data_IF_291659849892
#
_entry.id   IF_291659849892
#
_cell.length_a   1.000
_cell.length_b   1.000
_cell.length_c   1.000
_cell.angle_alpha   90.00
_cell.angle_beta   90.00
_cell.angle_gamma   90.00
#
_symmetry.space_group_name_H-M   'P 1'
#
loop_
_entity.id
_entity.type
_entity.pdbx_description
1 polymer ?
#
# COMPACT_ATOMS: atom_id res chain seq x y z
N UNK A 1 31.26 -4.36 4.33
CA UNK A 1 30.07 -4.22 3.98
C UNK A 1 29.21 -4.30 3.11
N UNK A 2 29.00 -5.54 2.70
CA UNK A 2 28.54 -5.90 1.59
C UNK A 2 28.11 -7.74 1.58
N UNK A 3 26.87 -7.09 1.83
CA UNK A 3 25.62 -8.00 1.29
C UNK A 3 24.66 -7.81 1.04
N UNK A 4 24.56 -6.51 -0.04
CA UNK A 4 23.30 -6.49 -1.25
C UNK A 4 22.99 -7.28 -1.83
N UNK A 5 22.84 -8.41 -1.73
CA UNK A 5 22.01 -9.71 -2.19
C UNK A 5 20.49 -9.09 -2.72
N UNK A 6 20.12 -8.88 -3.51
CA UNK A 6 19.23 -8.73 -4.14
C UNK A 6 18.09 -10.18 -3.90
N UNK A 7 17.41 -10.32 -3.41
CA UNK A 7 16.24 -11.39 -2.78
C UNK A 7 15.16 -10.99 -3.97
N UNK A 8 14.69 -10.04 -3.88
CA UNK A 8 13.45 -9.87 -4.91
C UNK A 8 13.57 -8.50 -5.80
N UNK A 9 13.08 -8.71 -6.74
CA UNK A 9 12.87 -7.85 -8.00
C UNK A 9 11.49 -7.50 -8.00
N UNK A 10 10.73 -6.57 -7.38
CA UNK A 10 8.92 -6.67 -7.88
C UNK A 10 8.81 -5.48 -8.64
N UNK A 11 7.44 -5.33 -9.10
CA UNK A 11 7.06 -4.14 -10.28
C UNK A 11 7.70 -3.00 -9.78
N UNK A 12 7.61 -2.42 -8.46
CA UNK A 12 7.65 -1.14 -7.96
C UNK A 12 8.95 -0.54 -7.06
N UNK A 13 9.48 -2.21 -6.16
CA UNK A 13 10.25 -2.44 -5.33
C UNK A 13 11.33 -3.68 -5.52
N UNK A 14 12.72 -3.10 -5.27
CA UNK A 14 14.03 -4.15 -5.35
C UNK A 14 14.12 -4.30 -3.52
N UNK A 15 14.24 -5.77 -2.92
CA UNK A 15 14.61 -6.14 -1.82
C UNK A 15 15.73 -6.56 -1.77
N UNK A 16 16.73 -6.38 -0.84
CA UNK A 16 17.85 -6.43 -0.65
C UNK A 16 18.32 -6.98 0.38
N UNK A 17 18.69 -8.19 0.55
CA UNK A 17 19.55 -8.64 2.47
C UNK A 17 20.20 -7.73 2.79
N UNK A 18 20.09 -7.59 4.08
CA UNK A 18 21.14 -6.88 4.86
C UNK A 18 21.80 -8.00 5.63
N UNK A 19 23.24 -7.20 6.87
CA UNK A 19 23.81 -8.14 7.63
C UNK A 19 23.24 -8.81 8.96
N UNK A 20 21.99 -7.94 8.96
CA UNK A 20 21.17 -8.90 10.11
C UNK A 20 19.80 -9.09 9.17
N UNK A 21 20.01 -10.69 9.79
CA UNK A 21 19.30 -11.82 8.87
C UNK A 21 17.74 -11.50 9.08
N UNK A 22 17.38 -10.57 10.02
CA UNK A 22 15.79 -9.84 10.00
C UNK A 22 15.55 -8.59 9.52
N UNK A 23 16.27 -8.16 8.90
CA UNK A 23 15.99 -6.89 8.01
C UNK A 23 16.42 -6.83 6.60
N UNK A 24 16.07 -6.30 5.83
CA UNK A 24 15.70 -6.05 4.11
C UNK A 24 16.00 -4.56 3.95
N UNK A 25 16.51 -4.43 3.33
CA UNK A 25 16.56 -3.35 2.34
C UNK A 25 15.81 -2.84 1.21
N UNK A 26 14.75 -2.38 1.23
CA UNK A 26 13.47 -1.86 0.33
C UNK A 26 14.05 -0.62 -0.19
N UNK A 27 14.30 -0.73 -1.74
CA UNK A 27 14.78 0.04 -2.23
C UNK A 27 13.47 0.43 -3.55
N UNK A 28 12.90 1.77 -3.80
CA UNK A 28 11.90 2.38 -4.28
C UNK A 28 12.37 1.95 -6.02
N UNK A 29 11.22 1.98 -6.84
CA UNK A 29 11.64 2.17 -7.86
C UNK A 29 11.15 3.46 -9.08
N UNK A 30 11.87 4.00 -9.85
CA UNK A 30 10.94 4.60 -10.90
C UNK A 30 10.25 4.41 -11.86
N UNK A 31 9.56 3.06 -11.30
CA UNK A 31 8.75 2.03 -12.45
C UNK A 31 7.28 2.63 -12.33
N UNK A 32 6.31 2.53 -12.29
CA UNK A 32 5.21 2.65 -12.76
C UNK A 32 4.51 1.30 -13.83
N UNK A 33 3.51 0.58 -13.51
CA UNK A 33 3.03 -0.22 -14.16
C UNK A 33 1.17 -0.43 -14.09
N UNK A 34 0.58 -0.77 -14.92
CA UNK A 34 -0.88 -1.20 -14.52
C UNK A 34 -1.17 -2.17 -15.58
N UNK A 35 -2.82 -2.94 -15.46
CA UNK A 35 -2.75 -3.99 -15.80
C UNK A 35 -1.90 -4.89 -16.30
N UNK A 36 -1.65 -5.64 -14.56
CA UNK A 36 -0.70 -6.75 -14.60
C UNK A 36 0.59 -6.60 -15.15
N UNK A 37 1.35 -5.16 -16.01
CA UNK A 37 2.24 -4.68 -16.01
C UNK A 37 2.13 -4.68 -17.36
N UNK A 38 1.34 -5.14 -18.21
CA UNK A 38 1.19 -4.47 -20.07
C UNK A 38 1.45 -3.68 -20.16
N UNK A 39 1.30 -2.56 -19.15
CA UNK A 39 2.01 -1.11 -19.51
C UNK A 39 3.04 -0.91 -18.64
N UNK A 40 4.41 -0.68 -19.21
CA UNK A 40 5.16 -0.05 -17.88
C UNK A 40 6.20 0.67 -18.40
N UNK A 41 6.32 2.14 -17.89
CA UNK A 41 7.11 3.33 -17.74
C UNK A 41 7.89 3.76 -16.79
N UNK A 42 8.92 3.95 -17.08
CA UNK A 42 9.60 4.90 -16.05
C UNK A 42 9.74 6.39 -16.18
N UNK A 43 9.13 6.68 -15.26
CA UNK A 43 8.63 8.18 -14.18
C UNK A 43 9.65 8.76 -12.91
N UNK A 44 10.66 9.62 -13.34
CA UNK A 44 11.60 9.83 -12.90
C UNK A 44 11.62 10.48 -11.51
N UNK A 45 12.10 10.38 -10.22
CA UNK A 45 11.28 10.82 -8.96
C UNK A 45 9.91 10.25 -8.56
N UNK A 46 9.56 9.02 -9.10
CA UNK A 46 8.36 8.15 -8.41
C UNK A 46 8.91 7.98 -7.39
N UNK A 47 9.56 7.05 -7.69
CA UNK A 47 10.33 6.28 -5.82
C UNK A 47 10.88 7.43 -4.91
N UNK A 48 11.89 8.07 -5.48
CA UNK A 48 11.56 9.00 -4.18
C UNK A 48 10.35 9.64 -3.28
N UNK A 49 9.38 9.87 -3.86
CA UNK A 49 8.16 10.07 -3.73
C UNK A 49 7.70 9.35 -2.98
N UNK A 50 7.38 8.01 -3.43
CA UNK A 50 6.75 6.96 -2.76
C UNK A 50 7.57 6.57 -1.55
N UNK A 51 8.61 6.57 -1.55
CA UNK A 51 9.65 6.33 -0.36
C UNK A 51 9.23 7.16 0.69
N UNK A 52 9.37 8.40 0.25
CA UNK A 52 9.31 9.69 1.06
C UNK A 52 7.60 9.79 1.73
N UNK A 53 6.84 9.36 0.79
CA UNK A 53 5.46 8.94 1.56
C UNK A 53 5.25 8.03 2.36
N UNK A 54 5.87 6.86 1.97
CA UNK A 54 5.45 5.83 2.66
C UNK A 54 6.07 6.42 4.10
N UNK A 55 7.69 6.72 4.37
CA UNK A 55 8.37 6.70 5.33
C UNK A 55 7.34 7.28 6.49
N UNK A 56 6.94 8.29 6.04
CA UNK A 56 6.07 8.91 6.69
C UNK A 56 4.30 8.96 7.53
N UNK A 57 4.49 7.87 6.53
CA UNK A 57 2.62 7.31 6.61
C UNK A 57 2.66 6.15 7.66
N UNK A 58 3.58 5.11 7.37
CA UNK A 58 4.83 4.14 8.35
C UNK A 58 4.96 4.20 9.79
N UNK A 59 6.04 6.06 9.79
CA UNK A 59 6.29 6.48 11.05
C UNK A 59 5.26 6.96 12.00
N UNK A 60 4.26 7.54 11.59
CA UNK A 60 2.79 7.70 11.92
C UNK A 60 2.01 6.92 12.47
N UNK A 61 2.27 6.08 11.66
CA UNK A 61 1.64 4.41 11.88
C UNK A 61 2.32 3.74 13.56
N UNK A 62 3.67 4.10 13.47
CA UNK A 62 4.41 3.21 14.45
C UNK A 62 3.83 4.42 15.69
N UNK A 63 3.78 5.81 15.58
CA UNK A 63 3.71 6.30 16.72
C UNK A 63 2.41 5.57 17.75
N UNK A 64 0.80 5.74 16.56
CA UNK A 64 -0.28 5.39 17.39
C UNK A 64 -0.12 4.05 17.97
N UNK A 65 0.77 3.09 17.57
CA UNK A 65 1.05 1.63 18.04
C UNK A 65 0.07 0.92 16.94
N UNK A 66 0.27 1.06 15.79
CA UNK A 66 0.84 0.22 14.60
C UNK A 66 1.71 -0.66 14.81
N UNK A 67 1.71 -1.96 14.55
CA UNK A 67 2.72 -3.31 14.19
C UNK A 67 3.10 -3.04 12.83
N UNK A 68 4.12 -2.39 12.44
CA UNK A 68 4.76 -2.18 11.29
C UNK A 68 6.24 -2.86 10.88
N UNK A 69 7.01 -2.87 9.64
CA UNK A 69 7.96 -3.58 9.52
C UNK A 69 8.83 -2.26 9.13
N UNK A 70 8.11 -1.08 9.17
CA UNK A 70 9.29 0.16 8.79
C UNK A 70 10.31 0.09 10.19
N UNK A 71 11.76 0.50 10.00
CA UNK A 71 12.53 1.12 10.90
C UNK A 71 12.79 2.10 11.06
N UNK A 72 13.57 2.65 9.80
CA UNK A 72 14.00 4.05 9.02
C UNK A 72 13.80 3.95 7.55
N UNK A 73 13.99 5.80 7.65
CA UNK A 73 14.18 6.02 5.93
C UNK A 73 15.73 5.76 5.75
N UNK A 74 16.70 5.16 4.93
CA UNK A 74 18.04 5.88 4.75
C UNK A 74 18.34 6.30 3.49
N UNK A 75 17.93 6.56 2.77
CA UNK A 75 18.15 7.87 1.81
C UNK A 75 16.92 8.02 0.91
N UNK A 76 16.69 8.72 -0.03
CA UNK A 76 15.85 9.28 -1.13
C UNK A 76 15.18 8.61 -1.27
N UNK A 77 15.45 6.94 -1.97
CA UNK A 77 14.93 5.73 -2.23
C UNK A 77 15.13 4.59 -1.54
N UNK A 78 15.60 4.58 -0.76
CA UNK A 78 16.09 3.24 0.25
C UNK A 78 14.89 3.39 1.69
N UNK A 79 14.87 2.89 2.05
CA UNK A 79 14.46 2.33 3.40
C UNK A 79 14.71 0.93 4.17
N UNK A 80 14.91 0.81 5.53
CA UNK A 80 14.99 -0.52 6.44
C UNK A 80 13.94 -0.63 6.70
N UNK A 81 13.43 -2.09 6.82
CA UNK A 81 12.21 -2.67 7.30
C UNK A 81 12.82 -3.82 7.78
N UNK A 82 12.09 -4.41 8.66
CA UNK A 82 11.76 -6.01 8.91
C UNK A 82 11.26 -7.01 8.33
N UNK A 83 12.29 -7.89 8.03
CA UNK A 83 12.04 -8.87 7.08
C UNK A 83 11.04 -9.86 7.80
N UNK A 84 9.76 -10.06 6.65
CA UNK A 84 8.43 -10.92 7.43
C UNK A 84 8.22 -11.95 6.31
N UNK A 85 8.04 -13.55 5.89
CA UNK A 85 7.04 -13.52 5.46
C UNK A 85 5.81 -13.41 5.07
N UNK A 86 5.30 -12.87 4.19
CA UNK A 86 4.14 -12.36 3.48
C UNK A 86 3.45 -12.89 3.67
N UNK A 87 1.98 -12.89 4.11
CA UNK A 87 0.75 -13.23 3.63
C UNK A 87 0.31 -12.96 2.60
N UNK A 88 0.26 -14.33 0.86
CA UNK A 88 0.11 -13.68 -0.06
C UNK A 88 -1.66 -13.25 -0.51
N UNK A 89 -1.59 -12.08 0.63
CA UNK A 89 -3.08 -11.18 0.46
C UNK A 89 -3.08 -9.75 0.15
N UNK A 90 -3.65 -9.59 -0.70
CA UNK A 90 -4.12 -8.07 -0.99
C UNK A 90 -5.23 -7.82 -0.21
N UNK A 91 -4.93 -6.77 1.17
CA UNK A 91 -6.54 -6.45 1.54
C UNK A 91 -6.76 -5.07 1.45
N UNK A 92 -7.49 -4.90 0.65
CA UNK A 92 -8.56 -4.02 0.45
C UNK A 92 -9.33 -3.27 1.07
N UNK A 93 -9.13 -2.10 1.30
CA UNK A 93 -10.51 -1.36 2.36
C UNK A 93 -10.87 -0.34 1.35
N UNK A 94 -11.59 -0.49 1.75
CA UNK A 94 -13.11 0.78 0.40
C UNK A 94 -13.81 2.13 1.44
N UNK A 95 -13.42 3.05 1.98
CA UNK A 95 -14.49 4.23 2.69
C UNK A 95 -15.80 4.63 1.32
N UNK A 96 -15.37 4.64 0.17
CA UNK A 96 -15.89 5.32 -1.32
C UNK A 96 -15.93 4.29 -2.29
N UNK A 97 -17.16 4.06 -3.16
CA UNK A 97 -17.10 3.13 -4.28
C UNK A 97 -16.10 4.13 -5.57
N UNK A 98 -15.08 3.37 -5.85
CA UNK A 98 -14.20 3.64 -7.04
C UNK A 98 -13.59 2.18 -7.77
N UNK A 99 -13.28 2.28 -8.77
CA UNK A 99 -12.15 1.59 -9.71
C UNK A 99 -12.91 0.30 -10.26
N UNK A 100 -12.40 -1.00 -9.02
CA UNK A 100 -13.00 -2.35 -9.74
C UNK A 100 -14.48 -2.74 -8.85
N UNK A 101 -14.27 -2.04 -7.74
CA UNK A 101 -15.85 -2.19 -6.82
C UNK A 101 -16.90 -1.43 -7.35
N UNK A 102 -17.20 -0.03 -8.17
CA UNK A 102 -17.88 0.83 -9.09
C UNK A 102 -18.24 -0.47 -10.25
N UNK A 103 -16.76 -0.70 -11.33
CA UNK A 103 -17.76 -1.51 -12.38
C UNK A 103 -17.81 -2.91 -12.14
N UNK A 104 -17.97 -3.63 -10.76
CA UNK A 104 -18.27 -5.35 -10.42
C UNK A 104 -19.70 -4.75 -9.84
N UNK A 105 -20.26 -4.01 -9.33
CA UNK A 105 -21.42 -3.59 -8.87
C UNK A 105 -22.40 -2.82 -9.52
N UNK A 106 -22.00 -1.65 -10.41
CA UNK A 106 -22.55 -1.06 -11.22
C UNK A 106 -23.05 0.38 -10.49
N UNK A 107 -22.18 0.75 -9.69
CA UNK A 107 -22.21 1.79 -8.82
C UNK A 107 -21.31 2.88 -9.34
N UNK A 108 -22.02 4.35 -9.40
CA UNK A 108 -21.16 5.23 -9.78
C UNK A 108 -19.97 5.46 -8.69
N UNK A 109 -18.90 6.07 -9.66
CA UNK A 109 -17.75 6.63 -8.05
C UNK A 109 -17.96 7.42 -7.43
N UNK A 110 -17.56 7.28 -6.31
CA UNK A 110 -17.73 8.55 -5.72
C UNK A 110 -19.12 8.42 -4.46
N UNK A 111 -19.68 7.84 -4.43
CA UNK A 111 -20.88 7.14 -3.94
C UNK A 111 -20.06 6.23 -2.21
N UNK A 112 -20.13 7.10 -1.00
CA UNK A 112 -19.61 7.22 0.05
C UNK A 112 -20.18 5.69 0.81
N UNK A 113 -19.74 5.16 1.22
CA UNK A 113 -19.97 3.62 1.65
C UNK A 113 -20.08 4.17 3.24
N UNK A 114 -21.63 3.93 4.01
CA UNK A 114 -21.94 3.60 4.70
C UNK A 114 -20.94 3.15 6.19
N UNK A 115 -20.59 1.97 5.49
CA UNK A 115 -19.30 0.94 6.58
C UNK A 115 -18.34 0.64 5.26
N UNK A 116 -17.39 1.03 5.88
CA UNK A 116 -15.80 0.58 5.07
C UNK A 116 -16.09 -0.78 4.76
N UNK A 117 -15.82 -1.42 3.46
CA UNK A 117 -15.69 -2.95 3.04
C UNK A 117 -14.41 -3.46 2.81
N UNK A 118 -14.05 -4.57 3.48
CA UNK A 118 -13.04 -5.47 3.60
C UNK A 118 -13.11 -6.14 2.42
N UNK A 119 -12.33 -6.01 0.83
CA UNK A 119 -12.19 -7.26 0.45
C UNK A 119 -10.79 -7.87 0.01
N UNK A 120 -10.36 -9.13 0.04
CA UNK A 120 -9.46 -9.87 0.10
C UNK A 120 -9.01 -10.19 -1.92
N UNK A 121 -7.87 -10.19 -2.01
CA UNK A 121 -7.18 -10.73 -3.17
C UNK A 121 -5.89 -11.30 -3.15
N UNK A 122 -6.08 -12.49 -3.97
CA UNK A 122 -4.92 -13.40 -3.52
C UNK A 122 -3.68 -12.58 -4.48
N UNK A 123 -2.19 -12.65 -3.72
CA UNK A 123 -1.37 -12.22 -4.35
C UNK A 123 -0.40 -13.12 -5.31
N UNK A 124 -1.31 -13.10 -6.35
CA UNK A 124 0.22 -13.88 -7.14
C UNK A 124 -0.47 -12.97 -8.72
N UNK A 125 0.74 -12.62 -9.12
CA UNK A 125 0.45 -11.83 -10.46
C UNK A 125 -0.05 -13.11 -12.06
N UNK A 126 0.22 -14.22 -11.79
CA UNK A 126 -0.10 -15.23 -12.85
C UNK A 126 -0.95 -15.15 -12.90
N UNK A 127 -2.60 -15.08 -11.82
CA UNK A 127 -3.90 -15.03 -12.19
C UNK A 127 -4.49 -14.36 -12.00
N UNK A 128 -3.49 -12.78 -11.90
CA UNK A 128 -4.32 -11.38 -12.11
C UNK A 128 -4.84 -11.28 -10.86
N UNK A 129 -4.21 -11.69 -9.55
CA UNK A 129 -4.64 -11.18 -8.24
C UNK A 129 -5.80 -11.37 -8.24
N UNK A 130 -6.58 -12.78 -8.56
CA UNK A 130 -8.56 -12.84 -8.12
C UNK A 130 -8.61 -12.62 -6.77
N UNK A 131 -10.11 -11.91 -6.40
CA UNK A 131 -10.54 -11.73 -5.63
C UNK A 131 -11.23 -13.29 -4.88
N UNK A 132 -10.80 -12.70 -3.73
CA UNK A 132 -11.10 -14.33 -2.21
C UNK A 132 -12.03 -13.71 -1.75
N UNK A 133 -12.70 -14.76 -1.34
CA UNK A 133 -13.89 -14.61 -0.11
C UNK A 133 -12.70 -15.35 1.18
N UNK A 134 -13.43 -15.62 1.89
CA UNK A 134 -12.72 -16.17 2.89
C UNK A 134 -12.70 -17.85 3.08
N UNK A 135 -13.50 -18.30 2.56
CA UNK A 135 -13.41 -20.13 2.43
C UNK A 135 -12.64 -20.10 1.30
N UNK A 136 -12.24 -19.31 0.34
CA UNK A 136 -11.19 -19.78 -0.49
C UNK A 136 -10.06 -19.32 0.15
N UNK A 137 -9.52 -18.29 0.93
CA UNK A 137 -8.50 -17.85 1.71
C UNK A 137 -8.01 -19.34 2.91
N UNK A 138 -9.42 -19.98 3.52
CA UNK A 138 -9.07 -21.40 4.26
C UNK A 138 -9.10 -22.77 3.01
N UNK A 139 -9.54 -22.69 2.28
CA UNK A 139 -9.15 -23.71 0.77
C UNK A 139 -7.75 -23.79 0.41
N UNK A 140 -6.69 -22.69 -0.22
CA UNK A 140 -5.98 -22.50 -0.34
C UNK A 140 -5.13 -22.07 0.92
N UNK A 141 -4.95 -22.27 2.30
CA UNK A 141 -4.28 -22.60 3.23
C UNK A 141 -3.35 -21.19 3.47
N UNK A 142 -4.41 -20.08 3.00
CA UNK A 142 -3.41 -18.66 2.98
C UNK A 142 -3.18 -18.37 4.83
N UNK A 143 -4.03 -17.75 5.17
CA UNK A 143 -4.38 -18.08 6.62
C UNK A 143 -5.04 -18.62 7.42
N UNK A 144 -4.82 -18.62 8.90
CA UNK A 144 -5.86 -19.23 9.45
C UNK A 144 -7.07 -17.89 9.64
N UNK A 145 -8.35 -18.51 10.58
CA UNK A 145 -9.64 -17.11 10.56
C UNK A 145 -8.85 -16.82 11.42
N UNK A 146 -8.30 -16.77 12.36
CA UNK A 146 -8.20 -16.18 13.51
C UNK A 146 -7.13 -14.51 13.13
N UNK A 147 -6.61 -14.96 12.21
CA UNK A 147 -5.46 -14.66 11.38
C UNK A 147 -5.89 -13.54 10.08
N UNK A 148 -6.82 -13.77 9.90
CA UNK A 148 -8.12 -12.75 8.78
C UNK A 148 -8.69 -12.51 9.83
N UNK A 149 -9.54 -12.45 10.83
CA UNK A 149 -9.92 -11.39 11.79
C UNK A 149 -8.85 -10.24 12.30
N UNK A 150 -7.89 -10.57 12.63
CA UNK A 150 -6.65 -10.05 13.45
C UNK A 150 -6.80 -8.97 12.10
N UNK A 151 -6.24 -9.50 10.75
CA UNK A 151 -5.90 -8.50 9.63
C UNK A 151 -7.07 -7.50 9.43
N UNK A 152 -8.58 -8.24 9.67
CA UNK A 152 -9.47 -7.29 9.18
C UNK A 152 -9.68 -6.48 10.24
N UNK A 153 -9.46 -6.50 11.87
CA UNK A 153 -9.61 -5.70 12.68
C UNK A 153 -8.80 -4.59 12.66
N UNK A 154 -7.15 -5.27 12.49
CA UNK A 154 -6.06 -3.95 12.15
C UNK A 154 -6.15 -3.23 11.14
N UNK A 155 -6.37 -3.75 9.89
CA UNK A 155 -6.93 -2.58 9.04
C UNK A 155 -8.15 -1.77 8.98
N UNK A 156 -9.32 -1.87 9.73
CA UNK A 156 -9.76 -1.22 10.14
C UNK A 156 -9.46 -0.02 10.96
N UNK A 157 -8.69 -0.43 12.17
CA UNK A 157 -7.50 0.62 12.66
C UNK A 157 -6.92 1.50 12.18
N UNK A 158 -6.20 0.80 10.89
CA UNK A 158 -5.42 1.56 10.41
C UNK A 158 -6.45 2.32 9.47
N UNK A 159 -7.49 2.50 8.95
CA UNK A 159 -8.26 3.18 8.20
C UNK A 159 -8.78 4.66 8.72
N UNK A 160 -9.00 4.25 10.56
CA UNK A 160 -9.65 5.09 11.03
C UNK A 160 -8.53 6.19 11.49
N UNK A 161 -7.06 5.93 11.37
CA UNK A 161 -6.06 7.11 11.43
C UNK A 161 -5.51 7.53 10.51
N UNK A 162 -5.86 6.66 9.12
CA UNK A 162 -5.46 7.34 7.87
C UNK A 162 -6.64 8.17 7.38
N UNK A 163 -7.89 8.23 7.27
CA UNK A 163 -8.80 8.48 7.49
C UNK A 163 -9.04 10.10 7.66
N UNK A 164 -8.33 10.16 8.76
CA UNK A 164 -8.80 11.56 9.64
C UNK A 164 -7.29 12.15 9.48
N UNK A 165 -6.25 11.88 8.82
CA UNK A 165 -4.58 12.30 8.42
C UNK A 165 -5.15 12.83 7.41
N UNK A 166 -5.83 11.93 6.26
CA UNK A 166 -5.22 12.57 5.08
C UNK A 166 -6.49 13.37 4.75
N UNK A 167 -8.31 13.60 5.53
CA UNK A 167 -8.89 14.68 5.91
C UNK A 167 -8.47 16.13 6.61
N UNK A 168 -7.48 16.37 7.56
CA UNK A 168 -6.68 17.56 8.03
C UNK A 168 -5.94 17.87 7.11
N UNK A 169 -5.06 17.46 5.78
CA UNK A 169 -4.49 17.93 4.57
C UNK A 169 -5.63 18.20 3.68
N UNK A 170 -6.84 17.88 3.62
CA UNK A 170 -7.68 18.24 2.43
C UNK A 170 -7.57 17.33 1.46
N UNK A 171 -7.74 15.68 1.76
CA UNK A 171 -7.37 14.83 0.95
C UNK A 171 -8.55 13.86 1.38
N UNK A 172 -9.23 13.58 0.78
CA UNK A 172 -10.14 12.27 0.70
C UNK A 172 -9.33 10.87 0.49
N UNK A 173 -9.58 9.89 1.61
CA UNK A 173 -9.30 8.73 1.24
C UNK A 173 -9.99 8.17 0.65
N UNK A 174 -10.17 7.43 -0.69
CA UNK A 174 -11.02 6.70 -1.35
C UNK A 174 -10.80 5.44 -0.83
N UNK A 175 -9.92 4.51 -1.19
CA UNK A 175 -9.77 3.14 -1.01
C UNK A 175 -8.31 2.77 -0.66
N UNK A 176 -7.60 1.92 -0.18
CA UNK A 176 -6.24 1.53 0.05
C UNK A 176 -6.04 -0.05 -0.12
N UNK A 177 -4.90 -0.24 -0.30
CA UNK A 177 -4.40 -1.71 -0.05
C UNK A 177 -3.63 -2.07 0.35
N UNK A 178 -3.05 -3.16 1.51
CA UNK A 178 -2.65 -3.46 2.96
C UNK A 178 -2.19 -4.76 2.13
N UNK A 179 -0.71 -4.78 2.37
CA UNK A 179 -0.38 -6.40 2.99
C UNK A 179 0.53 -6.55 3.93
N UNK A 180 0.07 -7.59 4.50
CA UNK A 180 0.41 -8.26 5.81
C UNK A 180 1.90 -9.30 5.67
N UNK A 181 2.74 -9.46 7.25
CA UNK A 181 3.29 -10.66 7.14
C UNK A 181 3.90 -10.83 8.50
N UNK A 182 4.33 -12.04 8.78
CA UNK A 182 4.65 -12.78 9.95
C UNK A 182 5.95 -12.66 10.38
N UNK A 183 6.37 -11.94 10.94
CA UNK A 183 7.83 -11.15 11.76
C UNK A 183 8.48 -13.06 12.10
N UNK A 184 9.99 -13.23 12.58
CA UNK A 184 10.09 -13.64 12.85
C UNK A 184 9.67 -15.04 14.58
N UNK A 185 9.07 -14.37 15.06
CA UNK A 185 8.43 -14.47 16.15
C UNK A 185 6.64 -15.23 15.85
N UNK A 186 6.19 -15.10 14.59
CA UNK A 186 4.97 -15.34 14.31
C UNK A 186 3.85 -14.66 14.32
N UNK A 187 4.38 -13.24 15.05
CA UNK A 187 3.10 -11.92 14.86
C UNK A 187 3.27 -11.53 13.45
N UNK A 188 1.98 -10.72 13.47
CA UNK A 188 1.73 -9.96 12.12
C UNK A 188 1.91 -8.81 12.41
N UNK A 189 2.64 -8.11 10.82
CA UNK A 189 2.94 -7.36 10.80
C UNK A 189 2.49 -6.42 9.74
N UNK A 190 2.13 -5.20 9.62
CA UNK A 190 1.59 -4.44 8.09
C UNK A 190 3.10 -4.00 8.01
N UNK A 191 3.07 -4.74 6.30
CA UNK A 191 4.30 -4.75 5.53
C UNK A 191 4.18 -3.92 4.53
N UNK A 192 4.94 -4.14 3.28
CA UNK A 192 5.20 -3.40 1.80
C UNK A 192 5.55 -1.93 2.18
N UNK A 193 4.19 -1.24 1.18
CA UNK A 193 4.30 0.13 1.16
C UNK A 193 3.08 0.66 1.38
N UNK A 194 3.14 2.27 1.94
CA UNK A 194 1.57 2.94 1.44
C UNK A 194 2.66 4.32 1.26
N UNK A 195 1.72 4.47 -0.16
CA UNK A 195 1.91 5.52 -0.98
C UNK A 195 1.00 5.41 -2.25
N UNK A 196 0.40 6.94 -2.69
CA UNK A 196 -0.18 6.89 -3.78
C UNK A 196 0.03 5.80 -5.06
N UNK A 197 0.82 4.87 -5.41
CA UNK A 197 0.27 3.84 -5.76
C UNK A 197 -0.60 2.42 -5.56
N UNK A 198 -0.52 2.26 -4.08
CA UNK A 198 -2.08 1.46 -3.70
C UNK A 198 -2.29 2.28 -2.75
N UNK A 199 -2.92 3.77 -2.83
CA UNK A 199 -4.30 4.00 -1.99
C UNK A 199 -5.13 4.96 -3.74
N UNK A 200 -6.01 5.36 -3.54
CA UNK A 200 -6.70 6.12 -4.05
C UNK A 200 -6.99 7.73 -3.06
N UNK A 201 -6.81 9.03 -3.53
CA UNK A 201 -7.34 9.75 -2.78
C UNK A 201 -7.16 11.13 -4.09
N UNK A 202 -8.29 11.76 -3.61
CA UNK A 202 -9.09 12.73 -4.15
C UNK A 202 -8.98 14.19 -3.07
N UNK A 203 -8.68 15.19 -3.93
CA UNK A 203 -8.93 16.59 -3.27
C UNK A 203 -10.33 16.93 -3.22
N UNK A 204 -10.70 17.90 -2.82
CA UNK A 204 -11.86 18.96 -2.50
C UNK A 204 -12.53 18.71 -4.38
N UNK A 205 -12.20 18.90 -4.89
CA UNK A 205 -12.77 18.86 -6.03
C UNK A 205 -13.01 18.06 -6.89
N UNK A 206 -12.76 17.00 -6.02
CA UNK A 206 -12.30 15.48 -6.62
C UNK A 206 -11.58 14.97 -7.68
N UNK A 207 -10.35 15.53 -8.35
CA UNK A 207 -9.49 15.03 -8.87
C UNK A 207 -8.29 14.56 -7.94
N UNK A 208 -7.89 13.06 -8.97
CA UNK A 208 -7.18 12.22 -8.42
C UNK A 208 -6.18 12.37 -8.44
N UNK A 209 -5.37 12.56 -7.03
CA UNK A 209 -4.01 12.36 -6.39
C UNK A 209 -3.06 11.28 -6.21
N UNK A 210 -3.38 10.32 -7.45
CA UNK A 210 -3.04 9.29 -7.08
C UNK A 210 -2.61 8.41 -8.71
N UNK A 211 -1.98 7.25 -8.31
CA UNK A 211 -2.02 6.52 -9.70
C UNK A 211 -3.21 6.84 -10.91
N UNK A 212 -4.58 6.14 -10.82
CA UNK A 212 -5.08 6.86 -11.29
C UNK A 212 -5.18 8.27 -12.15
N UNK A 213 -3.95 8.58 -11.83
CA UNK A 213 -3.62 10.11 -13.25
C UNK A 213 -2.91 9.30 -13.94
N UNK A 214 -2.34 7.92 -13.78
CA UNK A 214 -1.46 7.52 -14.79
C UNK A 214 -2.39 6.14 -15.55
N UNK A 215 -3.30 5.76 -14.92
CA UNK A 215 -4.03 4.69 -15.26
C UNK A 215 -4.68 5.36 -16.42
N UNK A 216 -5.43 6.21 -16.12
CA UNK A 216 -6.42 7.29 -16.88
C UNK A 216 -5.84 8.35 -17.99
N UNK A 217 -4.07 8.38 -17.81
CA UNK A 217 -3.80 9.76 -18.87
C UNK A 217 -3.98 11.28 -18.92
N UNK A 218 -4.02 11.55 -17.46
CA UNK A 218 -4.86 12.75 -16.53
C UNK A 218 -3.83 13.74 -16.10
N UNK A 219 -2.31 13.61 -16.45
CA UNK A 219 -1.30 14.26 -16.24
C UNK A 219 -0.25 13.74 -15.67
N UNK A 220 1.01 14.48 -15.05
CA UNK A 220 2.01 14.18 -14.73
C UNK A 220 1.65 13.46 -13.33
N UNK A 221 2.01 12.20 -13.12
CA UNK A 221 2.17 11.59 -12.00
C UNK A 221 2.90 11.93 -10.78
N UNK A 222 3.85 12.38 -10.93
CA UNK A 222 5.06 13.14 -9.78
C UNK A 222 5.02 14.55 -9.23
N UNK A 223 3.94 15.40 -10.25
CA UNK A 223 3.43 16.37 -9.69
C UNK A 223 2.72 16.37 -8.87
N UNK A 224 1.40 15.42 -9.05
CA UNK A 224 0.33 15.19 -7.97
C UNK A 224 0.96 14.33 -6.52
N UNK A 225 2.20 13.27 -6.89
CA UNK A 225 2.99 12.44 -5.83
C UNK A 225 3.32 13.63 -4.71
N UNK A 226 3.62 14.74 -5.48
CA UNK A 226 4.51 15.87 -4.69
C UNK A 226 3.79 16.85 -4.02
N UNK A 227 2.69 17.18 -4.50
CA UNK A 227 1.10 17.66 -3.59
C UNK A 227 1.09 17.09 -2.39
N UNK A 228 0.80 15.61 -2.69
CA UNK A 228 0.31 14.83 -1.45
C UNK A 228 1.85 14.79 -0.73
N UNK A 229 2.94 14.89 -0.71
CA UNK A 229 4.19 14.37 -0.20
C UNK A 229 4.37 15.82 0.88
N UNK A 230 3.93 17.15 0.07
CA UNK A 230 3.97 18.23 0.93
C UNK A 230 3.05 18.70 1.76
N UNK A 231 1.52 18.41 1.46
CA UNK A 231 0.57 18.11 2.61
C UNK A 231 0.58 17.10 3.22
N UNK A 232 1.15 16.03 3.16
CA UNK A 232 1.79 15.23 4.08
C UNK A 232 2.88 15.50 5.39
N UNK A 233 3.81 16.50 4.66
CA UNK A 233 4.85 17.06 5.45
C UNK A 233 3.86 18.57 6.82
N UNK A 234 2.74 18.64 6.61
CA UNK A 234 1.72 19.81 7.58
C UNK A 234 1.17 18.58 8.30
N UNK A 235 1.21 17.79 8.66
CA UNK A 235 0.79 16.86 9.76
C UNK A 235 1.51 16.95 10.64
N UNK A 236 1.01 17.66 11.73
CA UNK A 236 1.39 17.36 13.05
C UNK A 236 2.24 16.00 13.76
#
# INVERSE_FOLDING_TARGET
METNQLIYSGKAKDLYATEDEHMILSVYKDQATMLNGARKETINGKGRLNNAISSLIFEKLNTVGINTHFVKRLSETEQLVKKVTIIPLEVVLRNVAAGSFSKRFGIEEGVVLETPIIEFYYKKDELDDPFLNEEHISLLKIASKEDIADIKQETRRINAYLKTWFEQVGLRLVDFKLEFGFDKDGHILLADEFSPDNCRLWDEDGHHMDKDVFRRDLGSLTAVYEVVLEKLKELD
#
